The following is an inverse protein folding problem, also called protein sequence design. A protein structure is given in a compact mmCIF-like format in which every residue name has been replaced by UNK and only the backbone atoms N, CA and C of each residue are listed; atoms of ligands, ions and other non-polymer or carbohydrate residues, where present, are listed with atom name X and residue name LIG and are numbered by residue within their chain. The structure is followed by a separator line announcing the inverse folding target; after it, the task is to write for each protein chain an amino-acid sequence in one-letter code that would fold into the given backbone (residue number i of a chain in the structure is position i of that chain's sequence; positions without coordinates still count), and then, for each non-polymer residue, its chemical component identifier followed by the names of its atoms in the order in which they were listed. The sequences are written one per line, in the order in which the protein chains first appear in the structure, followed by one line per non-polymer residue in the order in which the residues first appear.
data_IF_368493610083
#
_entry.id   IF_368493610083
#
_cell.length_a   1.000
_cell.length_b   1.000
_cell.length_c   1.000
_cell.angle_alpha   90.00
_cell.angle_beta   90.00
_cell.angle_gamma   90.00
#
_symmetry.space_group_name_H-M   'P 1'
#
loop_
_entity.id
_entity.type
_entity.pdbx_description
1 polymer ?
#
# COMPACT_ATOMS: atom_id res chain seq x y z
N UNK A 1 -5.86 -29.94 -5.75
CA UNK A 1 -5.35 -28.84 -4.95
C UNK A 1 -3.98 -27.81 -5.41
N UNK A 2 -3.00 -28.24 -4.98
CA UNK A 2 -1.92 -27.11 -5.69
C UNK A 2 -2.24 -26.22 -6.86
N UNK A 3 -2.47 -26.71 -7.83
CA UNK A 3 -3.11 -26.04 -9.05
C UNK A 3 -4.26 -25.01 -8.96
N UNK A 4 -5.49 -25.67 -8.47
CA UNK A 4 -5.98 -24.53 -7.78
C UNK A 4 -6.17 -23.50 -7.00
N UNK A 5 -5.24 -23.61 -5.99
CA UNK A 5 -4.60 -22.62 -5.04
C UNK A 5 -3.69 -21.50 -6.11
N UNK A 6 -2.41 -21.79 -7.28
CA UNK A 6 -1.98 -21.59 -7.91
C UNK A 6 -2.59 -20.14 -8.76
N UNK A 7 -3.97 -20.96 -9.00
CA UNK A 7 -4.67 -19.85 -10.00
C UNK A 7 -5.69 -19.55 -9.30
N UNK A 8 -6.10 -19.77 -7.95
CA UNK A 8 -6.95 -18.90 -7.04
C UNK A 8 -8.03 -18.96 -7.42
N UNK A 9 -8.64 -20.62 -7.73
CA UNK A 9 -10.11 -21.34 -7.65
C UNK A 9 -10.57 -21.44 -6.55
N UNK A 10 -11.04 -20.91 -5.96
CA UNK A 10 -11.97 -21.02 -4.48
C UNK A 10 -12.77 -21.82 -4.53
N UNK A 11 -13.64 -21.74 -5.42
CA UNK A 11 -15.21 -22.68 -5.54
C UNK A 11 -14.31 -24.37 -5.31
N UNK A 12 -13.36 -24.52 -5.95
CA UNK A 12 -13.34 -25.74 -6.06
C UNK A 12 -12.14 -26.25 -4.86
N UNK A 13 -11.36 -25.33 -3.81
CA UNK A 13 -10.81 -25.53 -2.82
C UNK A 13 -11.99 -25.55 -1.56
N UNK A 14 -13.05 -24.65 -1.88
CA UNK A 14 -13.81 -24.69 -0.69
C UNK A 14 -14.59 -26.05 -0.82
N UNK A 15 -15.35 -26.63 -1.92
CA UNK A 15 -15.98 -27.81 -2.22
C UNK A 15 -15.15 -29.36 -1.61
N UNK A 16 -13.75 -28.77 -2.10
CA UNK A 16 -12.91 -29.96 -1.40
C UNK A 16 -12.66 -30.00 -0.23
N UNK A 17 -12.57 -29.10 1.18
CA UNK A 17 -12.29 -28.62 2.01
C UNK A 17 -14.07 -29.07 2.60
N UNK A 18 -14.99 -28.51 2.27
CA UNK A 18 -16.51 -29.02 2.87
C UNK A 18 -16.75 -30.78 3.05
N UNK A 19 -15.89 -31.14 1.96
CA UNK A 19 -16.11 -32.87 1.69
C UNK A 19 -15.58 -33.63 2.78
N UNK A 20 -14.34 -32.96 2.90
CA UNK A 20 -13.06 -33.43 3.40
C UNK A 20 -12.63 -32.32 4.71
N UNK A 21 -12.53 -32.03 5.53
CA UNK A 21 -12.37 -30.98 6.38
C UNK A 21 -10.97 -31.00 7.17
N UNK A 22 -10.51 -32.75 7.60
CA UNK A 22 -9.27 -32.76 7.44
C UNK A 22 -8.05 -31.96 6.55
N UNK A 23 -8.49 -31.98 5.11
CA UNK A 23 -7.49 -31.70 3.86
C UNK A 23 -6.56 -30.66 4.42
N UNK A 24 -7.49 -29.18 5.11
CA UNK A 24 -6.68 -28.53 5.39
C UNK A 24 -5.10 -28.70 6.65
N UNK A 25 -5.45 -29.82 7.31
CA UNK A 25 -3.98 -30.48 7.65
C UNK A 25 -3.64 -31.30 7.79
N UNK A 26 -3.17 -31.73 6.11
CA UNK A 26 -2.41 -32.60 5.68
C UNK A 26 -1.40 -31.68 4.92
N UNK A 27 -0.39 -32.50 5.07
CA UNK A 27 1.24 -31.83 4.40
C UNK A 27 0.91 -32.78 3.16
N UNK A 28 1.51 -31.64 2.27
CA UNK A 28 1.56 -31.92 0.48
C UNK A 28 3.27 -32.00 1.20
N UNK A 29 4.07 -32.53 0.54
CA UNK A 29 5.26 -33.03 0.39
C UNK A 29 5.95 -31.70 0.79
N UNK A 30 6.13 -30.27 0.23
CA UNK A 30 6.71 -29.33 0.66
C UNK A 30 6.01 -28.15 1.77
N UNK A 31 4.62 -28.27 1.72
CA UNK A 31 3.90 -27.27 2.33
C UNK A 31 2.63 -27.61 2.44
N UNK A 32 1.42 -27.07 3.15
CA UNK A 32 0.59 -27.20 4.00
C UNK A 32 0.07 -25.99 2.52
N UNK A 33 -1.72 -26.22 2.75
CA UNK A 33 -2.67 -25.61 1.92
C UNK A 33 -2.83 -24.17 2.39
N UNK A 34 -2.61 -23.93 3.27
CA UNK A 34 -2.16 -22.46 3.51
C UNK A 34 -0.98 -21.71 3.43
N UNK A 35 0.38 -22.07 3.84
CA UNK A 35 1.35 -21.67 3.27
C UNK A 35 1.50 -21.48 1.14
N UNK A 36 1.08 -22.66 0.77
CA UNK A 36 0.90 -21.92 -0.60
C UNK A 36 0.07 -20.98 -1.26
N UNK A 37 -1.60 -20.87 -0.37
CA UNK A 37 -2.01 -19.38 -0.33
C UNK A 37 -1.48 -18.31 0.32
N UNK A 38 -0.49 -18.57 0.59
CA UNK A 38 0.29 -17.25 1.56
C UNK A 38 1.25 -17.17 0.80
N UNK A 39 2.28 -17.80 -0.39
CA UNK A 39 3.36 -17.71 -1.18
C UNK A 39 2.29 -17.04 -2.11
N UNK A 40 1.62 -17.05 -2.84
CA UNK A 40 0.79 -17.41 -3.87
C UNK A 40 -0.45 -15.92 -4.05
N UNK A 41 -0.09 -15.37 -2.67
CA UNK A 41 -1.33 -14.00 -2.31
C UNK A 41 -1.98 -14.07 -2.23
N UNK A 42 -2.98 -15.54 -2.07
CA UNK A 42 -4.33 -15.85 -2.78
C UNK A 42 -4.97 -15.45 -1.35
N UNK A 43 -5.33 -14.42 -1.07
CA UNK A 43 -6.03 -13.54 0.48
C UNK A 43 -7.60 -14.45 0.43
N UNK A 44 -8.21 -14.67 -0.15
CA UNK A 44 -9.83 -15.01 -0.15
C UNK A 44 -9.84 -16.44 0.28
N UNK A 45 -8.35 -17.51 -0.17
CA UNK A 45 -8.42 -18.81 -0.22
C UNK A 45 -7.76 -19.06 1.32
N UNK A 46 -6.75 -18.07 1.75
CA UNK A 46 -6.33 -18.14 3.46
C UNK A 46 -7.16 -17.82 4.41
N UNK A 47 -8.31 -16.54 4.01
CA UNK A 47 -9.10 -16.77 4.68
C UNK A 47 -10.01 -17.55 4.92
N UNK A 48 -10.50 -18.21 4.21
CA UNK A 48 -11.57 -19.39 4.01
C UNK A 48 -10.55 -20.48 4.45
N UNK A 49 -9.21 -21.27 4.48
CA UNK A 49 -8.36 -21.67 5.28
C UNK A 49 -8.50 -21.43 6.57
N UNK A 50 -8.29 -20.05 6.66
CA UNK A 50 -8.01 -19.89 8.40
C UNK A 50 -9.74 -20.04 9.32
N UNK A 51 -10.48 -19.63 8.67
CA UNK A 51 -11.80 -19.56 9.36
C UNK A 51 -12.16 -21.41 9.68
N UNK A 52 -12.14 -21.86 8.63
CA UNK A 52 -12.50 -23.03 8.84
C UNK A 52 -11.64 -24.11 9.84
N UNK A 53 -10.18 -23.53 9.77
CA UNK A 53 -9.69 -24.27 10.98
C UNK A 53 -9.83 -23.45 12.56
N UNK A 54 -10.61 -22.05 12.39
CA UNK A 54 -11.18 -21.67 13.38
C UNK A 54 -12.23 -22.75 14.01
N UNK A 55 -13.02 -22.85 13.39
CA UNK A 55 -14.38 -23.36 13.01
C UNK A 55 -13.67 -24.75 13.76
N UNK A 56 -12.89 -25.56 13.84
CA UNK A 56 -12.81 -27.15 14.05
C UNK A 56 -11.68 -26.84 15.45
N UNK A 57 -11.52 -25.91 15.51
CA UNK A 57 -10.22 -25.49 16.60
C UNK A 57 -8.93 -25.76 16.58
N UNK A 58 -8.91 -26.23 15.21
CA UNK A 58 -7.54 -26.49 14.99
C UNK A 58 -6.63 -25.06 14.40
N UNK A 59 -6.59 -24.18 14.15
CA UNK A 59 -6.20 -22.69 14.02
C UNK A 59 -4.75 -22.53 14.53
N UNK A 60 -4.37 -22.89 15.61
CA UNK A 60 -3.22 -22.63 16.64
C UNK A 60 -2.66 -23.68 16.01
N UNK A 61 -2.83 -25.04 15.28
CA UNK A 61 -2.14 -25.95 15.10
C UNK A 61 -1.45 -25.72 13.11
N UNK A 62 -2.69 -25.25 12.91
CA UNK A 62 -2.65 -24.91 11.33
C UNK A 62 -1.26 -23.94 11.30
N UNK A 63 -1.63 -22.93 11.99
CA UNK A 63 -0.94 -21.88 11.88
C UNK A 63 1.15 -21.54 12.39
N UNK A 64 1.23 -22.74 13.35
CA UNK A 64 2.17 -23.11 14.05
C UNK A 64 3.60 -24.38 12.79
N UNK A 65 2.27 -25.29 12.15
CA UNK A 65 3.14 -26.33 11.31
C UNK A 65 4.04 -25.03 10.29
N UNK A 66 5.47 -25.76 10.28
CA UNK A 66 7.01 -25.57 10.12
C UNK A 66 6.59 -26.07 8.48
N UNK A 67 7.10 -25.67 7.32
CA UNK A 67 7.73 -25.80 6.29
C UNK A 67 9.19 -27.36 6.09
N UNK A 68 9.30 -28.10 5.25
CA UNK A 68 10.38 -28.59 5.25
C UNK A 68 11.64 -27.85 5.65
N UNK A 69 12.08 -26.49 5.45
CA UNK A 69 13.11 -25.78 5.88
C UNK A 69 12.42 -24.70 7.17
N UNK A 70 12.09 -25.36 7.92
CA UNK A 70 11.22 -25.32 8.88
C UNK A 70 10.61 -23.45 8.97
N UNK A 71 10.60 -22.92 8.15
CA UNK A 71 10.22 -21.63 7.96
C UNK A 71 8.30 -21.78 8.33
N UNK A 72 7.73 -20.59 8.86
CA UNK A 72 6.58 -20.48 9.48
C UNK A 72 5.88 -20.14 8.48
N UNK A 73 4.85 -19.62 8.28
CA UNK A 73 3.69 -19.13 7.86
C UNK A 73 3.99 -17.53 7.37
N UNK A 74 5.16 -16.90 8.23
CA UNK A 74 5.55 -15.59 8.32
C UNK A 74 6.37 -15.37 7.34
N UNK A 75 7.25 -16.72 7.54
CA UNK A 75 8.35 -16.69 6.41
C UNK A 75 8.02 -16.83 4.86
N UNK A 76 6.86 -17.66 4.70
CA UNK A 76 6.03 -17.41 3.34
C UNK A 76 5.99 -16.09 3.10
N UNK A 77 5.22 -15.58 4.00
CA UNK A 77 4.95 -14.20 3.28
C UNK A 77 5.71 -13.12 3.35
N UNK A 78 7.12 -13.72 4.16
CA UNK A 78 8.43 -12.41 3.52
C UNK A 78 9.06 -12.76 2.14
N UNK A 79 8.82 -13.69 1.82
CA UNK A 79 9.58 -14.02 0.21
C UNK A 79 8.14 -13.03 -0.96
N UNK A 80 9.02 -12.40 -2.14
CA UNK A 80 8.71 -11.08 -2.80
C UNK A 80 7.34 -12.15 -3.32
N UNK A 81 6.46 -11.55 -3.59
CA UNK A 81 5.45 -12.18 -4.19
C UNK A 81 5.14 -12.72 -6.06
N UNK A 82 4.94 -13.80 -6.50
CA UNK A 82 5.34 -14.31 -7.48
C UNK A 82 4.37 -12.83 -8.32
N UNK A 83 5.14 -12.93 -10.01
CA UNK A 83 5.06 -11.63 -10.84
C UNK A 83 3.28 -11.14 -10.93
N UNK A 84 3.10 -12.35 -11.60
CA UNK A 84 1.55 -12.14 -12.19
C UNK A 84 0.89 -11.39 -10.97
N UNK A 85 1.13 -11.90 -9.64
CA UNK A 85 0.58 -10.98 -8.64
C UNK A 85 0.89 -9.41 -8.06
N UNK A 86 2.35 -9.47 -8.08
CA UNK A 86 3.30 -8.42 -7.86
C UNK A 86 3.00 -7.26 -8.87
N UNK A 87 2.67 -7.57 -9.90
CA UNK A 87 2.31 -6.81 -11.46
C UNK A 87 0.64 -6.17 -11.49
N UNK A 88 -0.22 -6.68 -10.69
CA UNK A 88 -1.47 -6.15 -10.36
C UNK A 88 -1.59 -4.84 -9.83
N UNK A 89 -0.35 -4.16 -9.13
CA UNK A 89 0.03 -2.70 -9.06
C UNK A 89 0.64 -2.22 -9.64
N UNK A 90 0.51 -1.03 -9.61
CA UNK A 90 1.41 -0.06 -10.67
C UNK A 90 2.67 0.92 -9.97
N UNK A 91 3.20 0.90 -10.38
CA UNK A 91 4.56 1.44 -9.25
C UNK A 91 4.98 0.67 -8.31
N UNK A 92 6.58 0.62 -8.10
CA UNK A 92 7.40 0.29 -7.38
C UNK A 92 7.25 0.33 -5.86
N UNK A 93 6.76 1.43 -5.52
CA UNK A 93 6.17 2.19 -4.13
C UNK A 93 5.22 1.24 -3.87
N UNK A 94 3.60 1.37 -4.62
CA UNK A 94 2.41 0.72 -4.41
C UNK A 94 2.85 -0.88 -4.07
N UNK A 95 3.63 -1.14 -4.99
CA UNK A 95 3.69 -2.76 -4.92
C UNK A 95 4.44 -3.37 -3.48
N UNK A 96 5.54 -2.22 -3.03
CA UNK A 96 5.53 -2.25 -1.72
C UNK A 96 4.90 -1.95 -0.30
N UNK A 97 4.31 -1.26 -0.64
CA UNK A 97 3.22 -0.97 0.02
C UNK A 97 2.02 -2.57 0.07
N UNK A 98 1.46 -2.87 -0.60
CA UNK A 98 1.12 -3.77 -1.04
C UNK A 98 1.37 -5.41 -0.37
N UNK A 99 2.68 -5.20 -0.33
CA UNK A 99 4.10 -6.80 0.07
C UNK A 99 3.71 -6.24 1.67
N UNK A 100 3.77 -5.12 2.13
CA UNK A 100 4.20 -4.67 3.74
C UNK A 100 2.55 -5.49 3.93
N UNK A 101 1.56 -4.44 3.60
CA UNK A 101 0.12 -4.92 3.86
C UNK A 101 0.11 -6.32 4.15
N UNK A 102 0.10 -7.15 3.52
CA UNK A 102 0.34 -8.68 3.21
C UNK A 102 1.22 -9.07 4.39
N UNK A 103 2.32 -8.90 4.45
CA UNK A 103 3.35 -9.42 5.57
C UNK A 103 2.23 -9.11 6.98
N UNK A 104 2.07 -7.67 6.95
CA UNK A 104 1.59 -7.61 8.34
C UNK A 104 0.51 -8.50 8.84
N UNK A 105 -0.57 -8.31 7.69
CA UNK A 105 -1.76 -9.18 7.57
C UNK A 105 -1.59 -10.55 8.33
N UNK A 106 -0.32 -11.56 7.33
CA UNK A 106 -0.07 -12.95 7.61
C UNK A 106 0.10 -12.50 9.18
N UNK A 107 1.58 -11.67 9.66
CA UNK A 107 1.61 -11.61 11.10
C UNK A 107 0.88 -11.47 12.34
N UNK A 108 -0.19 -10.64 11.67
CA UNK A 108 -1.33 -10.63 13.03
C UNK A 108 -2.27 -11.69 13.51
N UNK A 109 -2.17 -12.81 11.81
CA UNK A 109 -2.97 -13.96 12.31
C UNK A 109 -2.03 -15.14 13.11
N UNK A 110 -0.89 -14.56 13.54
CA UNK A 110 0.03 -15.36 14.84
C UNK A 110 0.16 -14.87 16.25
N UNK A 111 0.69 -15.73 16.34
CA UNK A 111 1.02 -15.75 17.96
C UNK A 111 2.49 -14.86 18.11
N UNK A 112 2.79 -13.95 19.24
CA UNK A 112 3.61 -12.95 19.19
C UNK A 112 4.93 -13.90 19.64
N UNK A 113 4.91 -14.95 20.23
CA UNK A 113 5.94 -16.36 20.58
C UNK A 113 6.66 -16.37 18.56
N UNK A 114 5.67 -16.54 17.64
CA UNK A 114 5.99 -17.07 16.59
C UNK A 114 6.72 -16.46 15.34
N UNK A 115 6.46 -14.88 15.85
CA UNK A 115 7.10 -14.05 14.95
C UNK A 115 8.10 -13.52 14.76
N UNK A 116 9.10 -13.99 16.03
CA UNK A 116 10.72 -13.98 16.03
C UNK A 116 11.06 -15.22 16.02
N UNK A 117 10.32 -16.31 15.37
CA UNK A 117 11.29 -17.81 14.97
C UNK A 117 11.95 -17.46 13.94
N UNK A 118 13.13 -18.27 14.07
CA UNK A 118 13.93 -18.26 12.91
C UNK A 118 14.41 -19.60 12.52
N UNK A 119 14.11 -19.56 11.15
CA UNK A 119 14.08 -21.09 10.38
C UNK A 119 16.11 -21.66 10.25
N UNK A 120 16.07 -22.98 9.46
CA UNK A 120 17.03 -23.58 9.88
C UNK A 120 17.99 -22.61 9.06
N UNK A 121 18.11 -21.52 8.13
CA UNK A 121 19.35 -21.03 8.29
C UNK A 121 19.85 -20.01 9.52
N UNK A 122 19.14 -19.93 10.64
CA UNK A 122 19.16 -18.80 11.24
C UNK A 122 18.25 -17.63 11.16
N UNK A 123 17.41 -17.46 10.19
CA UNK A 123 16.78 -16.41 9.59
C UNK A 123 15.40 -15.84 10.06
N UNK A 124 14.85 -14.74 10.37
CA UNK A 124 13.65 -13.97 10.42
C UNK A 124 12.85 -13.95 9.55
N UNK A 125 11.71 -14.18 9.30
CA UNK A 125 10.46 -13.68 8.40
C UNK A 125 11.22 -12.01 8.17
N UNK A 126 11.30 -11.35 9.41
CA UNK A 126 11.86 -10.05 8.66
C UNK A 126 13.00 -9.55 8.37
N UNK A 127 14.18 -10.26 8.26
CA UNK A 127 14.98 -10.27 7.89
C UNK A 127 14.85 -10.98 6.18
N UNK A 128 14.22 -12.07 5.74
CA UNK A 128 13.83 -12.37 4.68
C UNK A 128 13.04 -11.30 3.63
N UNK A 129 12.70 -10.68 4.62
CA UNK A 129 11.38 -9.42 3.96
C UNK A 129 12.03 -8.30 3.45
N UNK A 130 13.08 -8.31 4.24
CA UNK A 130 14.00 -7.10 4.00
C UNK A 130 14.70 -7.36 3.12
N UNK A 131 15.48 -7.96 2.84
CA UNK A 131 16.42 -8.97 1.74
C UNK A 131 15.86 -8.91 0.33
N UNK A 132 14.40 -9.81 -0.10
CA UNK A 132 13.44 -9.79 -0.79
C UNK A 132 13.02 -9.05 -1.43
N UNK A 133 12.96 -7.72 -0.60
CA UNK A 133 11.86 -6.42 -1.22
C UNK A 133 13.53 -5.21 -1.39
N UNK A 134 14.29 -5.40 -1.30
CA UNK A 134 15.13 -4.26 -0.92
C UNK A 134 15.75 -3.72 -2.44
N UNK A 135 15.23 -4.28 -3.85
CA UNK A 135 15.31 -3.59 -4.97
C UNK A 135 13.97 -3.06 -5.22
N UNK A 136 12.71 -2.95 -4.82
CA UNK A 136 11.66 -2.87 -4.82
C UNK A 136 11.47 -1.85 -3.89
N UNK A 137 11.96 -1.20 -2.55
CA UNK A 137 12.21 -0.47 -2.19
C UNK A 137 12.79 0.58 -2.57
N UNK A 138 13.97 0.45 -3.77
CA UNK A 138 14.85 1.56 -3.91
C UNK A 138 14.29 1.82 -4.77
N UNK A 139 14.00 1.15 -5.96
CA UNK A 139 13.41 1.63 -7.22
C UNK A 139 11.77 2.75 -6.44
N UNK A 140 11.09 2.20 -5.28
CA UNK A 140 9.75 2.86 -5.08
C UNK A 140 10.72 4.35 -4.07
N UNK A 141 11.92 4.30 -4.10
CA UNK A 141 12.49 5.57 -3.33
C UNK A 141 12.87 6.63 -4.70
N UNK A 142 13.43 5.83 -5.35
CA UNK A 142 13.66 6.73 -6.60
C UNK A 142 12.72 7.16 -7.41
N UNK A 143 11.64 6.34 -7.83
CA UNK A 143 10.16 6.89 -7.91
C UNK A 143 9.49 7.79 -7.79
N UNK A 144 9.36 7.93 -6.13
CA UNK A 144 9.19 8.88 -5.25
C UNK A 144 10.07 10.11 -5.23
N UNK A 145 11.43 10.00 -5.18
CA UNK A 145 12.00 10.97 -5.58
C UNK A 145 11.92 11.71 -6.76
N UNK A 146 11.73 10.98 -7.67
CA UNK A 146 11.61 11.83 -9.17
C UNK A 146 10.10 12.69 -9.32
N UNK A 147 9.29 12.23 -8.54
CA UNK A 147 7.66 12.44 -8.66
C UNK A 147 7.87 13.55 -8.21
N UNK A 148 8.43 13.36 -6.48
CA UNK A 148 8.38 15.32 -5.58
C UNK A 148 9.18 15.83 -6.28
N UNK A 149 10.39 15.88 -6.91
CA UNK A 149 11.17 16.78 -7.85
C UNK A 149 10.45 17.25 -9.08
N UNK A 150 9.40 16.35 -9.66
CA UNK A 150 9.09 17.13 -10.57
C UNK A 150 7.30 17.84 -10.09
N UNK A 151 6.65 17.36 -8.83
CA UNK A 151 5.28 17.98 -8.83
C UNK A 151 5.88 19.19 -7.64
N UNK A 152 7.54 19.36 -7.58
CA UNK A 152 7.87 20.72 -6.38
C UNK A 152 7.93 21.74 -7.86
N UNK A 153 8.48 21.13 -8.66
CA UNK A 153 8.96 22.30 -9.98
C UNK A 153 7.26 23.06 -10.47
N UNK A 154 6.66 21.83 -10.97
CA UNK A 154 5.01 22.33 -11.23
C UNK A 154 4.40 22.85 -10.46
N UNK A 155 4.42 22.57 -9.05
CA UNK A 155 4.14 23.37 -7.52
C UNK A 155 4.92 24.79 -7.68
N UNK A 156 5.81 24.75 -7.55
CA UNK A 156 7.00 26.32 -8.02
C UNK A 156 6.27 27.30 -9.32
N UNK A 157 5.57 26.94 -9.78
CA UNK A 157 5.57 27.56 -11.37
C UNK A 157 3.71 28.17 -11.05
N UNK A 158 3.19 27.17 -10.16
CA UNK A 158 1.65 27.76 -9.71
C UNK A 158 1.54 28.66 -8.57
N UNK A 159 2.71 28.29 -7.75
CA UNK A 159 2.78 29.62 -6.63
C UNK A 159 3.10 30.72 -7.63
N UNK A 160 4.00 31.15 -8.37
CA UNK A 160 4.89 32.04 -8.91
C UNK A 160 3.92 32.66 -9.87
N UNK A 161 2.77 32.10 -10.41
CA UNK A 161 1.46 32.04 -11.29
C UNK A 161 0.59 33.18 -10.25
N UNK A 162 0.28 32.31 -9.29
CA UNK A 162 -0.89 32.69 -8.11
C UNK A 162 -0.38 33.91 -7.69
N UNK A 163 1.06 33.93 -7.06
CA UNK A 163 1.74 35.02 -6.58
C UNK A 163 1.79 36.24 -7.41
N UNK A 164 1.87 36.42 -8.43
CA UNK A 164 1.86 36.90 -9.64
C UNK A 164 0.16 37.64 -9.83
N UNK A 165 -0.34 37.03 -10.13
CA UNK A 165 -2.02 36.94 -10.07
C UNK A 165 -2.41 38.26 -8.84
N UNK A 166 -1.75 37.76 -7.60
CA UNK A 166 -2.41 38.40 -6.62
C UNK A 166 -2.38 40.12 -6.86
N UNK A 167 -1.24 40.22 -6.89
CA UNK A 167 -0.40 41.82 -7.53
C UNK A 167 -0.87 42.32 -8.53
N UNK A 168 -1.35 41.53 -9.86
CA UNK A 168 -2.44 42.19 -10.72
C UNK A 168 -3.68 41.39 -11.22
N UNK A 169 -4.16 41.92 -10.10
CA UNK A 169 -5.70 41.57 -10.02
C UNK A 169 -6.48 41.97 -11.39
N UNK A 170 -7.21 41.36 -11.49
CA UNK A 170 -8.25 41.19 -12.89
C UNK A 170 -8.77 42.84 -12.83
N UNK A 171 -8.90 43.79 -13.55
CA UNK A 171 -9.14 44.71 -13.64
C UNK A 171 -8.10 45.76 -13.19
N UNK A 172 -7.58 45.10 -12.43
CA UNK A 172 -6.33 46.32 -11.81
C UNK A 172 -7.28 46.74 -10.37
N UNK A 173 -6.23 48.05 -9.98
CA UNK A 173 -6.89 48.75 -8.58
C UNK A 173 -7.28 50.20 -9.22
N UNK A 174 -8.49 50.45 -7.94
CA UNK A 174 -8.49 52.06 -8.17
C UNK A 174 -7.79 52.52 -8.40
N UNK A 175 -7.05 53.71 -8.65
CA UNK A 175 -6.54 54.36 -8.31
C UNK A 175 -6.36 56.09 -9.01
N UNK A 176 -6.90 56.67 -7.75
CA UNK A 176 -7.49 57.86 -7.61
C UNK A 176 -6.81 58.42 -6.80
N UNK A 177 -5.87 59.17 -6.68
CA UNK A 177 -5.04 60.26 -5.45
C UNK A 177 -5.62 60.67 -4.22
N UNK A 178 -6.83 60.85 -4.47
CA UNK A 178 -7.64 62.04 -3.49
C UNK A 178 -8.96 60.84 -3.08
N UNK A 179 -9.00 60.11 -3.18
CA UNK A 179 -9.89 58.48 -3.12
C UNK A 179 -9.36 57.60 -1.70
N UNK A 180 -10.58 57.55 -0.50
CA UNK A 180 -10.51 56.49 0.42
C UNK A 180 -10.04 55.39 -0.07
N UNK A 181 -10.85 55.14 -1.57
CA UNK A 181 -11.02 53.64 -1.85
C UNK A 181 -9.53 53.60 -2.97
N UNK A 182 -8.52 54.08 -2.60
CA UNK A 182 -7.26 54.12 -3.64
C UNK A 182 -6.81 52.70 -2.99
N UNK A 183 -6.30 52.08 -4.04
CA UNK A 183 -5.24 50.85 -4.42
C UNK A 183 -6.51 49.51 -3.60
N UNK A 184 -8.03 49.74 -3.81
CA UNK A 184 -9.04 48.76 -3.70
C UNK A 184 -9.50 48.29 -5.19
N UNK A 185 -9.41 46.58 -4.94
CA UNK A 185 -9.76 46.23 -6.50
C UNK A 185 -10.60 46.83 -7.17
N UNK A 186 -10.85 46.74 -8.42
CA UNK A 186 -12.26 47.34 -9.09
C UNK A 186 -13.10 46.98 -9.47
N UNK A 187 -13.19 45.43 -9.11
CA UNK A 187 -14.30 44.42 -8.87
C UNK A 187 -14.40 43.72 -7.95
N UNK A 188 -13.84 44.58 -6.65
CA UNK A 188 -14.23 44.07 -5.04
C UNK A 188 -15.28 44.15 -4.99
N UNK A 189 -16.01 43.09 -4.25
CA UNK A 189 -17.86 42.48 -4.30
C UNK A 189 -18.06 42.31 -5.00
N UNK A 190 -17.75 41.30 -6.28
CA UNK A 190 -18.44 41.36 -7.40
C UNK A 190 -18.13 39.62 -7.03
N UNK A 191 -19.00 38.76 -7.16
CA UNK A 191 -18.52 37.46 -7.04
C UNK A 191 -17.60 36.43 -7.88
N UNK A 192 -17.30 36.91 -8.97
CA UNK A 192 -16.16 36.34 -9.75
C UNK A 192 -14.86 36.96 -9.40
N UNK A 193 -14.60 38.29 -8.74
CA UNK A 193 -13.66 38.21 -7.59
C UNK A 193 -13.76 37.71 -6.74
N UNK A 194 -14.13 37.32 -5.79
CA UNK A 194 -14.34 36.61 -4.89
C UNK A 194 -13.96 35.13 -5.11
N UNK A 195 -14.48 34.53 -6.17
CA UNK A 195 -14.28 33.39 -6.86
C UNK A 195 -12.32 32.97 -7.37
N UNK A 196 -11.67 34.17 -8.04
CA UNK A 196 -10.64 34.84 -8.40
C UNK A 196 -9.63 34.59 -6.62
N UNK A 197 -10.27 35.22 -5.94
CA UNK A 197 -9.15 35.62 -4.80
C UNK A 197 -9.35 34.15 -4.03
N UNK A 198 -10.31 33.65 -4.06
CA UNK A 198 -10.10 31.94 -3.10
C UNK A 198 -9.86 31.13 -3.37
N UNK A 199 -9.28 30.96 -5.33
CA UNK A 199 -8.55 30.33 -6.30
C UNK A 199 -7.24 30.31 -5.71
N UNK A 200 -6.98 31.45 -5.27
CA UNK A 200 -5.44 32.04 -5.86
C UNK A 200 -4.58 32.06 -4.18
N UNK A 201 -5.52 32.19 -3.39
CA UNK A 201 -5.00 31.84 -2.19
C UNK A 201 -5.00 30.16 -1.95
N UNK A 202 -5.93 29.46 -2.39
CA UNK A 202 -6.14 27.61 -2.30
C UNK A 202 -4.66 27.35 -2.93
N UNK A 203 -4.61 28.17 -4.36
CA UNK A 203 -3.75 27.80 -5.22
C UNK A 203 -1.84 27.72 -4.09
N UNK A 204 -1.76 28.95 -3.80
CA UNK A 204 -0.55 29.19 -2.85
C UNK A 204 -0.64 28.47 -1.37
N UNK A 205 -1.75 28.11 -0.88
CA UNK A 205 -1.81 27.14 0.29
C UNK A 205 -1.98 25.73 -0.14
N UNK A 206 -2.53 25.19 -1.12
CA UNK A 206 -1.79 23.89 -1.34
C UNK A 206 -0.73 23.51 -1.73
N UNK A 207 0.16 24.52 -2.04
CA UNK A 207 1.47 24.17 -2.60
C UNK A 207 2.73 24.28 -1.48
N UNK A 208 2.35 25.05 -0.65
CA UNK A 208 3.20 24.83 1.09
C UNK A 208 3.38 23.80 1.75
N UNK A 209 2.09 22.83 1.14
CA UNK A 209 2.14 21.42 2.09
C UNK A 209 2.93 20.70 0.91
N UNK A 210 4.32 20.59 1.45
CA UNK A 210 5.07 18.90 0.40
C UNK A 210 4.44 18.39 0.75
N UNK A 211 4.34 17.14 -0.35
CA UNK A 211 4.03 15.84 -0.30
C UNK A 211 4.70 15.12 0.97
N UNK A 212 4.49 15.46 2.20
CA UNK A 212 4.67 14.48 3.51
C UNK A 212 3.89 13.31 2.90
N UNK A 213 5.16 12.63 2.41
CA UNK A 213 4.63 10.64 2.98
C UNK A 213 5.39 10.85 4.17
N UNK A 214 4.23 10.43 4.91
CA UNK A 214 4.02 10.30 6.15
C UNK A 214 3.96 8.06 6.72
#
# INVERSE_FOLDING_TARGET
MKRAIKHGIIEFVAECIEKNNDLIFYKIPVENMLQMAITERKEMIVTFICKTADRLGGKNYLVSKRDADTNTILHCAAKLAPLAQLSLVSGAALQMQREMQWYKGIKSILRESDRYTRNENGDTAKFIFTEAHKDLVKEGRDWLKDTSGSCMIVGALIATVAFAAAFTVPGGNISESNNAMNGTPIFLGQSSFTVFAVSDALALFLRSHPCSCS
#
